data_IF_359562875333
#
_entry.id   IF_359562875333
#
_cell.length_a   1.000
_cell.length_b   1.000
_cell.length_c   1.000
_cell.angle_alpha   90.00
_cell.angle_beta   90.00
_cell.angle_gamma   90.00
#
_symmetry.space_group_name_H-M   'P 1'
#
loop_
_entity.id
_entity.type
_entity.pdbx_description
1 polymer ?
#
# COMPACT_ATOMS: atom_id res chain seq x y z
N UNK A 1 22.78 -7.15 -0.64
CA UNK A 1 21.76 -8.13 -0.12
C UNK A 1 20.19 -7.06 -1.37
N UNK A 2 19.58 -7.56 -1.68
CA UNK A 2 18.37 -7.71 -2.89
C UNK A 2 17.53 -8.62 -1.84
N UNK A 3 16.08 -7.45 -1.10
CA UNK A 3 15.24 -7.97 -0.30
C UNK A 3 13.89 -8.50 -1.02
N UNK A 4 14.42 -9.56 -1.93
CA UNK A 4 13.48 -9.80 -2.70
C UNK A 4 11.85 -10.19 -2.37
N UNK A 5 10.95 -10.03 -1.05
CA UNK A 5 9.74 -10.61 -0.54
C UNK A 5 9.13 -9.06 -0.47
N UNK A 6 9.24 -7.69 -1.25
CA UNK A 6 8.71 -6.83 -1.34
C UNK A 6 8.68 -6.09 -2.66
N UNK A 7 8.41 -6.65 -3.70
CA UNK A 7 8.53 -6.01 -5.27
C UNK A 7 7.83 -3.82 -4.79
N UNK A 8 8.64 -3.11 -5.13
CA UNK A 8 8.13 -1.86 -5.28
C UNK A 8 7.06 -1.85 -5.72
N UNK A 9 5.57 -1.54 -5.54
CA UNK A 9 4.50 -1.36 -6.27
C UNK A 9 4.67 -0.14 -7.38
N UNK A 10 4.10 -0.58 -8.56
CA UNK A 10 4.65 -0.35 -9.88
C UNK A 10 3.12 0.90 -9.91
N UNK A 11 2.72 1.83 -8.92
CA UNK A 11 1.41 2.35 -9.12
C UNK A 11 1.30 3.45 -10.24
N UNK A 12 0.51 3.51 -11.01
CA UNK A 12 0.10 4.63 -12.12
C UNK A 12 -0.10 5.45 -11.30
N UNK A 13 0.43 7.39 -11.99
CA UNK A 13 0.39 8.54 -11.19
C UNK A 13 -0.73 8.70 -10.51
N UNK A 14 -2.20 8.70 -10.95
CA UNK A 14 -3.46 8.82 -10.38
C UNK A 14 -3.66 7.81 -8.80
N UNK A 15 -3.07 6.59 -8.85
CA UNK A 15 -3.05 5.87 -8.32
C UNK A 15 -2.42 6.74 -6.80
N UNK A 16 -1.05 6.68 -7.30
CA UNK A 16 -0.16 7.12 -6.29
C UNK A 16 -0.91 8.55 -5.71
N UNK A 17 -1.45 9.30 -5.99
CA UNK A 17 -1.79 10.53 -5.62
C UNK A 17 -2.85 10.22 -4.69
N UNK A 18 -3.77 9.45 -5.23
CA UNK A 18 -4.62 8.85 -4.34
C UNK A 18 -4.66 8.25 -2.85
N UNK A 19 -3.19 7.08 -2.92
CA UNK A 19 -2.46 6.88 -2.01
C UNK A 19 -1.90 7.89 -1.14
N UNK A 20 -1.13 8.75 -1.25
CA UNK A 20 -0.83 9.72 -0.57
C UNK A 20 -1.63 10.69 -0.03
N UNK A 21 -2.99 10.89 -0.72
CA UNK A 21 -4.12 11.71 0.21
C UNK A 21 -4.92 11.37 1.34
N UNK A 22 -4.80 9.68 0.79
CA UNK A 22 -5.48 8.81 2.22
C UNK A 22 -4.57 8.62 3.32
N UNK A 23 -3.16 8.46 2.63
CA UNK A 23 -2.03 8.39 4.07
C UNK A 23 -2.21 9.98 5.43
N UNK A 24 -2.43 11.04 4.29
CA UNK A 24 -2.28 12.24 4.44
C UNK A 24 -3.50 12.52 5.31
N UNK A 25 -4.99 12.09 4.83
CA UNK A 25 -5.95 12.75 5.78
C UNK A 25 -5.77 11.66 7.20
N UNK A 26 -5.48 10.45 7.09
CA UNK A 26 -5.31 9.11 8.14
C UNK A 26 -4.09 9.66 9.47
N UNK A 27 -3.29 10.23 8.71
CA UNK A 27 -1.77 11.10 9.90
C UNK A 27 -2.89 11.88 10.51
N UNK A 28 -3.34 12.92 10.03
CA UNK A 28 -3.96 14.17 10.25
C UNK A 28 -5.28 13.61 11.65
N UNK A 29 -5.84 12.64 10.81
CA UNK A 29 -7.19 11.86 12.20
C UNK A 29 -6.49 11.54 13.02
N UNK A 30 -5.71 10.72 13.11
CA UNK A 30 -4.61 9.99 14.90
C UNK A 30 -3.89 10.34 14.99
N UNK A 31 -3.13 11.42 14.42
CA UNK A 31 -2.09 12.12 15.50
C UNK A 31 -0.68 11.02 14.98
N UNK A 32 -1.27 9.78 14.49
CA UNK A 32 0.16 8.04 14.05
C UNK A 32 0.75 8.12 12.98
N UNK A 33 1.87 7.59 13.12
CA UNK A 33 2.34 6.96 11.28
C UNK A 33 1.80 6.08 11.17
N UNK A 34 1.26 6.31 10.11
CA UNK A 34 0.26 5.45 8.94
C UNK A 34 1.27 4.67 8.19
N UNK A 35 0.99 3.57 8.28
CA UNK A 35 1.24 2.30 7.03
C UNK A 35 0.30 1.55 6.41
N UNK A 36 0.53 1.79 5.22
CA UNK A 36 -0.25 1.10 4.70
C UNK A 36 -0.07 0.04 3.64
N UNK A 37 -0.56 -1.62 3.73
CA UNK A 37 0.01 -2.54 3.24
C UNK A 37 -0.78 -3.12 2.02
N UNK A 38 -0.96 -3.31 0.93
CA UNK A 38 -1.48 -3.48 -0.57
C UNK A 38 -0.73 -5.00 -0.35
N UNK A 39 -1.67 -5.78 -0.65
CA UNK A 39 -1.29 -7.58 -0.44
C UNK A 39 -2.51 -8.13 -2.00
N UNK A 40 -1.86 -9.19 -2.48
CA UNK A 40 -2.91 -9.26 -3.69
C UNK A 40 -3.36 -10.54 -2.74
N UNK A 41 -4.99 -10.76 -2.70
CA UNK A 41 -5.60 -11.36 -2.15
C UNK A 41 -5.75 -12.85 -3.35
N UNK A 42 -5.35 -14.29 -3.09
CA UNK A 42 -5.03 -15.44 -3.72
C UNK A 42 -6.89 -16.43 -3.26
N UNK A 43 -8.07 -15.41 -3.95
CA UNK A 43 -9.15 -16.12 -4.16
C UNK A 43 -8.89 -17.11 -4.99
N UNK A 44 -8.42 -18.45 -4.91
CA UNK A 44 -8.86 -19.97 -5.28
C UNK A 44 -7.72 -20.59 -5.51
N UNK A 45 -6.62 -20.87 -4.53
CA UNK A 45 -6.04 -22.21 -4.45
C UNK A 45 -6.90 -23.31 -3.69
N UNK A 46 -7.80 -23.94 -4.68
CA UNK A 46 -8.55 -24.89 -3.89
C UNK A 46 -8.21 -26.08 -4.57
N UNK A 47 -7.10 -26.51 -4.47
CA UNK A 47 -6.75 -27.75 -4.01
C UNK A 47 -7.43 -28.90 -5.09
#
# INVERSE_FOLDING_TARGET
MKSDSFPVANLQEQALRKVRELEKTLREETGEEIVLIAYKHKAGLKK
#
